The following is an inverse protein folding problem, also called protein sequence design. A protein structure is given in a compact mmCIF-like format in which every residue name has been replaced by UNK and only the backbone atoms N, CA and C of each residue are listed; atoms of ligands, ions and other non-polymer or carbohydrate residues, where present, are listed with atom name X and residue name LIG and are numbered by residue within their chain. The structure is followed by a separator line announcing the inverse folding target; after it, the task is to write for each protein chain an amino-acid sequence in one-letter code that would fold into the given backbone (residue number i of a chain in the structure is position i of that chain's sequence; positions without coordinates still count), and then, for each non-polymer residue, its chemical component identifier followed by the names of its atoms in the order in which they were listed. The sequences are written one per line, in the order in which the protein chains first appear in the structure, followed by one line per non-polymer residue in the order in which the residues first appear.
data_IF_495043982030
#
_entry.id   IF_495043982030
#
_cell.length_a   1.000
_cell.length_b   1.000
_cell.length_c   1.000
_cell.angle_alpha   90.00
_cell.angle_beta   90.00
_cell.angle_gamma   90.00
#
_symmetry.space_group_name_H-M   'P 1'
#
loop_
_entity.id
_entity.type
_entity.pdbx_description
1 polymer ?
#
# COMPACT_ATOMS: atom_id res chain seq x y z
N UNK A 1 8.28 30.40 -11.23
CA UNK A 1 7.35 29.28 -10.66
C UNK A 1 7.58 28.01 -9.94
N UNK A 2 6.77 27.66 -8.96
CA UNK A 2 7.49 26.41 -8.44
C UNK A 2 6.36 25.38 -9.05
N UNK A 3 6.87 24.10 -9.50
CA UNK A 3 6.04 22.99 -9.64
C UNK A 3 5.73 22.27 -8.38
N UNK A 4 4.67 22.06 -8.67
CA UNK A 4 4.39 20.60 -7.74
C UNK A 4 4.90 19.57 -8.21
N UNK A 5 5.11 18.47 -7.28
CA UNK A 5 5.78 17.39 -7.64
C UNK A 5 4.62 16.52 -6.97
N UNK A 6 4.14 15.54 -7.84
CA UNK A 6 2.79 14.71 -7.62
C UNK A 6 3.27 13.16 -7.45
N UNK A 7 3.34 12.80 -5.83
CA UNK A 7 3.89 11.19 -6.19
C UNK A 7 2.15 10.49 -5.87
N UNK A 8 1.98 9.36 -5.90
CA UNK A 8 1.24 8.24 -6.59
C UNK A 8 1.39 7.35 -5.46
N UNK A 9 0.47 6.79 -4.70
CA UNK A 9 0.68 5.49 -3.97
C UNK A 9 0.09 4.59 -4.63
N UNK A 10 0.49 3.31 -5.34
CA UNK A 10 0.08 2.04 -5.83
C UNK A 10 -0.19 1.05 -5.55
N UNK A 11 -1.31 0.61 -5.43
CA UNK A 11 -1.52 -1.26 -4.40
C UNK A 11 -1.78 -1.91 -5.46
N UNK A 12 -0.74 -2.62 -5.09
CA UNK A 12 -0.65 -4.12 -5.96
C UNK A 12 -0.93 -5.63 -5.00
N UNK A 13 -1.19 -6.85 -5.66
CA UNK A 13 -1.39 -8.22 -4.88
C UNK A 13 -0.53 -9.29 -5.68
N UNK A 14 -0.37 -9.89 -5.24
CA UNK A 14 0.90 -11.26 -5.66
C UNK A 14 -0.02 -12.11 -6.30
N UNK A 15 -0.96 -12.91 -5.65
CA UNK A 15 -2.03 -13.63 -6.39
C UNK A 15 -3.23 -12.79 -6.74
N UNK A 16 -4.29 -13.13 -7.89
CA UNK A 16 -5.45 -13.17 -8.09
C UNK A 16 -6.48 -13.92 -7.68
N UNK A 17 -5.86 -15.36 -7.04
CA UNK A 17 -6.54 -16.77 -6.44
C UNK A 17 -5.46 -17.29 -5.21
N UNK A 18 -5.50 -17.63 -4.54
CA UNK A 18 -5.66 -18.49 -3.07
C UNK A 18 -6.20 -19.15 -2.52
N UNK A 19 -6.17 -20.04 -1.95
CA UNK A 19 -6.56 -21.62 -1.26
C UNK A 19 -6.79 -20.55 0.15
N UNK A 20 -8.07 -21.38 0.88
CA UNK A 20 -8.39 -21.13 2.05
C UNK A 20 -7.04 -21.73 3.02
N UNK A 21 -7.17 -20.26 4.07
CA UNK A 21 -6.06 -19.87 5.00
C UNK A 21 -5.09 -19.43 3.95
N UNK A 22 -4.99 -19.08 2.87
CA UNK A 22 -3.50 -18.91 2.13
C UNK A 22 -3.06 -17.80 2.38
N UNK A 23 -1.79 -17.05 2.36
CA UNK A 23 -1.52 -15.98 2.16
C UNK A 23 -1.30 -15.18 1.19
N UNK A 24 -1.91 -14.11 1.51
CA UNK A 24 -2.05 -13.20 0.31
C UNK A 24 -0.77 -11.75 0.73
N UNK A 25 0.23 -11.45 -0.07
CA UNK A 25 0.48 -9.62 -0.37
C UNK A 25 0.29 -9.11 -0.66
N UNK A 26 0.08 -7.86 0.11
CA UNK A 26 -0.39 -6.57 -0.43
C UNK A 26 1.30 -5.47 -0.40
N UNK A 27 1.38 -4.86 -1.43
CA UNK A 27 2.34 -4.00 -1.81
C UNK A 27 2.16 -3.01 -1.91
N UNK A 28 2.31 -2.01 -1.67
CA UNK A 28 2.24 -0.55 -2.08
C UNK A 28 3.72 0.44 -2.52
N UNK A 29 3.64 0.81 -3.63
CA UNK A 29 4.45 1.23 -3.92
C UNK A 29 4.44 2.78 -4.04
N UNK A 30 5.21 3.92 -3.92
CA UNK A 30 5.37 4.96 -4.76
C UNK A 30 5.82 5.24 -5.67
N UNK A 31 5.48 6.19 -6.43
CA UNK A 31 5.56 6.44 -8.10
C UNK A 31 5.68 8.20 -8.12
N UNK A 32 6.86 8.73 -8.10
CA UNK A 32 6.57 10.53 -8.59
C UNK A 32 6.06 9.94 -10.35
N UNK A 33 5.42 11.50 -10.94
CA UNK A 33 5.13 11.65 -11.99
C UNK A 33 6.19 12.34 -12.72
N UNK A 34 7.40 12.35 -11.96
CA UNK A 34 8.67 13.04 -12.86
C UNK A 34 9.82 11.54 -12.24
N UNK A 35 9.93 10.68 -12.75
CA UNK A 35 11.63 9.61 -12.29
C UNK A 35 12.67 10.62 -11.91
N UNK A 36 12.99 12.08 -12.28
CA UNK A 36 13.76 12.50 -11.69
C UNK A 36 13.86 12.56 -10.42
N UNK A 37 12.79 12.48 -9.54
CA UNK A 37 12.26 13.36 -8.24
C UNK A 37 12.45 11.98 -7.20
N UNK A 38 13.05 11.86 -6.52
CA UNK A 38 13.55 10.92 -5.35
C UNK A 38 11.91 10.63 -4.27
N UNK A 39 11.98 9.23 -4.57
CA UNK A 39 10.16 9.23 -3.60
C UNK A 39 10.40 9.08 -2.57
N UNK A 40 12.00 8.94 -1.95
CA UNK A 40 12.08 8.08 -0.74
C UNK A 40 12.70 9.46 0.34
N UNK A 41 12.61 10.52 -0.07
CA UNK A 41 12.72 11.35 0.94
C UNK A 41 11.77 11.56 2.34
N UNK A 42 10.65 10.64 2.32
CA UNK A 42 9.84 11.34 3.39
C UNK A 42 10.44 10.53 5.22
N UNK A 43 9.68 10.68 5.78
CA UNK A 43 10.06 10.16 7.26
C UNK A 43 9.64 9.09 7.82
N UNK A 44 8.63 8.29 6.41
CA UNK A 44 7.70 7.53 6.92
C UNK A 44 5.82 7.31 6.33
N UNK A 45 5.65 6.36 5.68
CA UNK A 45 4.47 6.39 4.93
C UNK A 45 3.47 5.17 5.83
N UNK A 46 2.46 5.51 6.07
CA UNK A 46 1.29 4.92 6.16
C UNK A 46 0.17 4.38 5.48
N UNK A 47 -0.36 3.55 4.66
CA UNK A 47 -1.24 3.46 3.74
C UNK A 47 -2.21 2.39 4.68
N UNK A 48 -3.36 3.24 4.42
CA UNK A 48 -4.70 2.25 5.20
C UNK A 48 -5.08 1.88 4.13
N UNK A 49 -5.61 0.50 4.09
CA UNK A 49 -6.64 -0.39 2.96
C UNK A 49 -7.95 -0.32 3.71
N UNK A 50 -8.73 -0.86 3.08
CA UNK A 50 -10.09 -1.18 2.69
C UNK A 50 -10.18 -2.26 4.44
N UNK A 51 -10.71 -2.15 5.29
CA UNK A 51 -10.83 -2.90 6.64
C UNK A 51 -9.95 -2.77 7.54
N UNK A 52 -9.36 -1.57 7.34
CA UNK A 52 -8.17 -0.52 8.48
C UNK A 52 -6.81 -1.94 8.42
N UNK A 53 -6.60 -2.50 7.35
CA UNK A 53 -5.30 -3.00 7.31
C UNK A 53 -4.17 -1.88 6.74
N UNK A 54 -3.02 -2.05 7.58
CA UNK A 54 -1.93 -1.06 7.47
C UNK A 54 -1.04 -1.65 6.47
N UNK A 55 -0.52 -0.92 5.43
CA UNK A 55 1.14 -1.14 5.33
C UNK A 55 1.94 0.19 5.22
N UNK A 56 3.11 -0.01 6.07
CA UNK A 56 3.63 0.84 6.56
C UNK A 56 5.38 0.93 4.84
N UNK A 57 5.24 2.32 4.66
CA UNK A 57 6.38 2.00 4.21
C UNK A 57 7.47 3.30 4.73
N UNK A 58 8.73 2.28 5.27
CA UNK A 58 9.80 2.90 6.16
C UNK A 58 10.51 4.03 5.48
N UNK A 59 10.43 5.12 6.52
CA UNK A 59 11.65 5.99 5.95
C UNK A 59 12.82 5.64 4.99
N UNK A 60 13.06 6.50 4.05
CA UNK A 60 13.87 6.13 2.84
C UNK A 60 13.48 4.86 2.06
N UNK A 61 12.25 4.36 2.26
CA UNK A 61 11.97 3.48 0.73
C UNK A 61 11.13 3.83 0.18
N UNK A 62 10.69 2.67 -0.83
CA UNK A 62 9.68 3.67 -1.76
C UNK A 62 8.57 2.35 -1.71
N UNK A 63 8.96 1.40 -1.01
CA UNK A 63 7.79 0.01 -0.80
C UNK A 63 7.65 -0.02 0.71
N UNK A 64 6.28 -0.77 0.72
CA UNK A 64 5.77 -1.26 1.93
C UNK A 64 4.80 -2.70 1.75
N UNK A 65 4.80 -3.29 2.27
CA UNK A 65 4.10 -4.72 2.19
C UNK A 65 3.61 -4.81 3.69
N UNK A 66 2.43 -5.98 3.63
CA UNK A 66 1.63 -6.20 4.68
C UNK A 66 0.99 -7.97 4.15
N UNK A 67 1.31 -8.71 4.41
CA UNK A 67 0.63 -10.22 4.75
C UNK A 67 -0.75 -10.17 5.29
N UNK A 68 -1.54 -10.60 4.62
CA UNK A 68 -3.03 -11.01 5.72
C UNK A 68 -3.55 -12.82 4.88
N UNK A 69 -3.71 -13.34 5.55
CA UNK A 69 -4.50 -14.92 5.72
C UNK A 69 -5.83 -14.51 4.79
N UNK A 70 -6.09 -15.24 3.68
CA UNK A 70 -7.37 -15.38 3.13
C UNK A 70 -8.26 -16.07 4.71
N UNK A 71 -9.37 -15.94 5.00
CA UNK A 71 -10.29 -16.86 6.05
C UNK A 71 -10.54 -18.42 5.94
N UNK A 72 -10.56 -18.89 6.55
CA UNK A 72 -10.48 -20.31 6.34
C UNK A 72 -12.04 -20.98 7.24
N UNK A 73 -12.98 -21.75 6.40
CA UNK A 73 -14.10 -22.48 6.58
C UNK A 73 -14.08 -23.74 6.67
N UNK A 74 -13.93 -24.62 7.89
CA UNK A 74 -14.20 -26.14 7.79
C UNK A 74 -15.16 -26.94 7.08
N UNK A 75 -16.50 -25.65 7.09
CA UNK A 75 -17.82 -26.66 6.72
C UNK A 75 -18.18 -26.30 5.55
N UNK A 76 -18.31 -24.64 5.15
CA UNK A 76 -17.96 -24.02 3.68
C UNK A 76 -17.08 -23.71 2.76
N UNK A 77 -17.02 -24.97 1.69
CA UNK A 77 -16.07 -24.68 0.81
C UNK A 77 -16.64 -23.33 0.07
N UNK A 78 -15.37 -22.49 -0.41
CA UNK A 78 -15.68 -21.28 -1.42
C UNK A 78 -15.69 -20.28 -0.27
N UNK A 79 -14.59 -19.34 -0.80
CA UNK A 79 -14.58 -17.44 0.50
C UNK A 79 -14.79 -16.84 -0.37
N UNK A 80 -15.72 -15.21 -0.61
CA UNK A 80 -16.13 -14.50 -0.72
C UNK A 80 -14.71 -13.89 -1.29
N UNK A 81 -15.09 -12.88 -2.25
CA UNK A 81 -13.83 -12.39 -3.10
C UNK A 81 -13.21 -11.53 -1.81
N UNK A 82 -12.11 -11.02 -1.70
CA UNK A 82 -11.69 -10.08 -0.92
C UNK A 82 -11.07 -9.11 -1.81
N UNK A 83 -11.73 -7.86 -1.68
CA UNK A 83 -11.33 -6.87 -2.31
C UNK A 83 -10.60 -5.67 -1.14
N UNK A 84 -9.31 -5.36 -1.88
CA UNK A 84 -8.88 -4.04 -1.04
C UNK A 84 -8.57 -2.93 -1.96
N UNK A 85 -8.65 -1.82 -1.25
CA UNK A 85 -8.50 -0.56 -1.89
C UNK A 85 -7.40 0.28 -1.14
N UNK A 86 -7.10 1.71 -1.37
CA UNK A 86 -6.32 2.61 -0.36
C UNK A 86 -7.19 3.56 0.10
N UNK A 87 -7.56 3.56 0.81
CA UNK A 87 -8.59 4.13 2.19
C UNK A 87 -7.98 5.59 2.67
N UNK A 88 -6.72 5.66 3.30
CA UNK A 88 -6.31 6.55 3.65
C UNK A 88 -5.03 6.62 3.59
N UNK A 89 -4.02 7.54 3.39
CA UNK A 89 -2.91 8.00 3.69
C UNK A 89 -1.92 8.83 4.46
N UNK A 90 -1.22 8.80 4.97
CA UNK A 90 -0.60 9.53 6.03
C UNK A 90 1.00 9.41 6.18
N UNK A 91 1.44 10.85 6.29
CA UNK A 91 2.87 10.76 5.81
C UNK A 91 3.28 11.36 7.68
N UNK A 92 4.33 10.38 8.05
CA UNK A 92 5.44 10.66 9.46
C UNK A 92 6.74 11.70 9.06
N UNK A 93 6.98 12.59 10.07
CA UNK A 93 8.27 13.17 10.24
C UNK A 93 8.18 14.38 9.46
N UNK A 94 8.91 15.28 9.26
CA UNK A 94 9.12 16.68 9.17
C UNK A 94 9.27 16.76 7.58
N UNK A 95 9.51 15.60 6.89
CA UNK A 95 9.59 15.49 5.53
C UNK A 95 8.20 14.66 4.69
N UNK A 96 7.80 15.85 4.23
CA UNK A 96 6.26 15.52 3.61
C UNK A 96 6.03 15.77 2.37
N UNK A 97 5.65 14.94 1.27
CA UNK A 97 5.56 15.07 -0.19
C UNK A 97 4.69 16.74 -0.30
N UNK A 98 4.99 17.50 -1.33
CA UNK A 98 3.85 18.66 -1.34
C UNK A 98 2.47 17.85 -1.81
N UNK A 99 2.72 16.52 -2.84
CA UNK A 99 1.39 16.37 -3.07
C UNK A 99 1.21 14.52 -3.47
N UNK A 100 0.99 13.96 -1.94
CA UNK A 100 0.68 12.40 -2.48
C UNK A 100 -1.01 11.94 -2.40
N UNK A 101 -1.01 11.23 -3.78
CA UNK A 101 -2.32 10.72 -4.03
C UNK A 101 -2.65 9.25 -4.14
#
# INVERSE_FOLDING_TARGET
TDTESKVTAVLSVDKSTVAEGGAITYTVTLVGDNSNLPVTGHGGVTVTLSGGTQVTINAGSATGSVTINAPDDVYVGGQPTITKSITDITVSGDKVFEKLV
#
